data_IF_449557673696
#
_entry.id   IF_449557673696
#
_cell.length_a   1.000
_cell.length_b   1.000
_cell.length_c   1.000
_cell.angle_alpha   90.00
_cell.angle_beta   90.00
_cell.angle_gamma   90.00
#
_symmetry.space_group_name_H-M   'P 1'
#
loop_
_entity.id
_entity.type
_entity.pdbx_description
1 polymer ?
#
# COMPACT_ATOMS: atom_id res chain seq x y z
N UNK A 1 12.23 -14.67 8.23
CA UNK A 1 11.46 -14.91 6.68
C UNK A 1 10.10 -14.89 7.83
N UNK A 2 9.49 -13.88 7.26
CA UNK A 2 8.03 -13.72 8.19
C UNK A 2 6.89 -14.49 7.12
N UNK A 3 6.64 -15.72 6.63
CA UNK A 3 5.86 -16.28 6.16
C UNK A 3 4.83 -16.99 6.71
N UNK A 4 2.97 -16.53 6.25
CA UNK A 4 2.27 -17.12 6.88
C UNK A 4 1.58 -16.01 7.68
N UNK A 5 1.71 -14.86 8.18
CA UNK A 5 0.55 -14.49 8.65
C UNK A 5 -0.50 -13.15 8.24
N UNK A 6 -0.25 -12.74 7.12
CA UNK A 6 -1.06 -11.94 6.55
C UNK A 6 -2.56 -12.41 5.84
N UNK A 7 -2.97 -13.92 5.62
CA UNK A 7 -3.87 -14.67 5.69
C UNK A 7 -4.78 -14.66 6.60
N UNK A 8 -4.44 -14.99 8.11
CA UNK A 8 -4.77 -14.93 9.13
C UNK A 8 -5.93 -14.08 9.45
N UNK A 9 -5.00 -13.03 9.46
CA UNK A 9 -5.28 -11.69 10.04
C UNK A 9 -7.04 -10.72 8.73
N UNK A 10 -7.28 -11.44 8.03
CA UNK A 10 -8.20 -10.78 7.57
C UNK A 10 -9.82 -10.97 7.89
N UNK A 11 -9.95 -11.41 8.82
CA UNK A 11 -11.57 -11.33 9.51
C UNK A 11 -11.95 -9.96 10.74
N UNK A 12 -10.60 -9.19 10.83
CA UNK A 12 -11.09 -8.34 11.46
C UNK A 12 -10.33 -7.18 10.66
N UNK A 13 -9.35 -6.94 9.83
CA UNK A 13 -8.81 -6.02 8.86
C UNK A 13 -9.64 -5.29 8.05
N UNK A 14 -10.43 -4.58 8.62
CA UNK A 14 -11.28 -3.63 7.99
C UNK A 14 -10.21 -2.51 6.92
N UNK A 15 -9.45 -1.90 7.66
CA UNK A 15 -8.83 -0.49 6.89
C UNK A 15 -7.30 -0.77 7.16
N UNK A 16 -6.69 0.08 6.69
CA UNK A 16 -5.02 -0.07 6.71
C UNK A 16 -5.08 0.11 7.93
N UNK A 17 -5.20 1.02 9.08
CA UNK A 17 -5.15 1.39 10.36
C UNK A 17 -5.15 0.48 11.06
N UNK A 18 -5.82 -0.22 11.02
CA UNK A 18 -6.15 -1.66 11.27
C UNK A 18 -5.02 -2.74 11.57
N UNK A 19 -4.52 -2.39 10.50
CA UNK A 19 -3.10 -3.52 9.97
C UNK A 19 -1.94 -2.98 10.27
N UNK A 20 -2.20 -1.52 10.79
CA UNK A 20 -1.05 -0.74 11.37
C UNK A 20 -0.91 -0.95 12.61
N UNK A 21 -1.75 -1.16 13.24
CA UNK A 21 -1.94 -1.17 14.73
C UNK A 21 -1.84 -2.73 15.27
N UNK A 22 -1.66 -3.13 14.70
CA UNK A 22 -1.09 -4.58 14.99
C UNK A 22 0.49 -5.25 14.07
N UNK A 23 1.19 -3.98 13.98
CA UNK A 23 2.26 -4.30 13.29
C UNK A 23 3.76 -3.45 14.36
N UNK A 24 3.69 -2.27 15.65
CA UNK A 24 4.22 -1.85 16.09
C UNK A 24 5.41 -2.32 15.74
N UNK A 25 5.94 -3.14 16.38
CA UNK A 25 7.26 -4.01 16.61
C UNK A 25 7.89 -4.19 15.12
N UNK A 26 7.23 -4.07 14.17
CA UNK A 26 7.92 -4.57 13.01
C UNK A 26 9.23 -3.79 12.42
N UNK A 27 10.39 -4.82 12.33
CA UNK A 27 11.51 -3.70 11.62
C UNK A 27 11.50 -4.24 9.73
N UNK A 28 10.77 -4.96 9.60
CA UNK A 28 10.37 -5.12 7.88
C UNK A 28 9.07 -5.43 7.48
N UNK A 29 8.51 -4.62 6.31
CA UNK A 29 7.57 -4.97 5.96
C UNK A 29 7.72 -4.80 4.11
N UNK A 30 6.99 -6.04 3.75
CA UNK A 30 6.48 -6.26 2.66
C UNK A 30 5.45 -5.88 2.29
N UNK A 31 5.42 -5.49 0.97
CA UNK A 31 3.50 -5.36 0.67
C UNK A 31 3.80 -5.19 -0.77
N UNK A 32 2.55 -6.02 -1.18
CA UNK A 32 2.21 -5.77 -2.49
C UNK A 32 1.25 -5.05 -2.71
N UNK A 33 1.22 -3.71 -3.33
CA UNK A 33 0.74 -2.73 -3.47
C UNK A 33 -0.83 -2.92 -4.16
N UNK A 34 -0.96 -3.05 -5.48
CA UNK A 34 -2.30 -3.27 -5.73
C UNK A 34 -3.07 -4.56 -5.22
N UNK A 35 -2.82 -5.35 -4.16
CA UNK A 35 -3.49 -5.97 -3.33
C UNK A 35 -4.04 -5.35 -2.44
N UNK A 36 -3.25 -4.29 -1.66
CA UNK A 36 -3.45 -3.67 -0.49
C UNK A 36 -4.68 -2.70 -0.74
N UNK A 37 -4.07 -2.02 -2.00
CA UNK A 37 -5.81 -0.99 -2.46
C UNK A 37 -7.13 -1.47 -2.85
N UNK A 38 -6.59 -2.72 -3.52
CA UNK A 38 -8.15 -2.80 -3.81
C UNK A 38 -8.84 -3.65 -3.03
N UNK A 39 -8.04 -3.88 -1.52
CA UNK A 39 -9.07 -4.53 -0.17
C UNK A 39 -9.03 -4.10 1.04
N UNK A 40 -8.33 -2.67 0.89
CA UNK A 40 -8.64 -1.46 2.10
C UNK A 40 -8.50 -0.19 1.48
N UNK A 41 -9.51 0.72 2.33
CA UNK A 41 -9.47 2.12 1.93
C UNK A 41 -8.14 2.74 2.71
N UNK A 42 -8.09 4.30 1.75
CA UNK A 42 -6.71 4.50 2.40
C UNK A 42 -7.17 5.34 3.59
N UNK A 43 -6.49 5.40 4.93
CA UNK A 43 -6.56 6.19 5.96
C UNK A 43 -5.99 7.74 5.83
N UNK A 44 -6.59 8.56 6.06
CA UNK A 44 -5.95 10.27 6.27
C UNK A 44 -4.42 9.91 7.09
N UNK A 45 -4.53 9.10 7.88
CA UNK A 45 -3.11 9.10 8.93
C UNK A 45 -3.52 7.64 9.62
N UNK A 46 -2.02 7.11 9.79
CA UNK A 46 -2.01 6.01 10.56
C UNK A 46 -2.21 6.30 11.90
N UNK A 47 -2.75 5.24 12.54
CA UNK A 47 -3.12 5.48 14.21
C UNK A 47 -1.76 5.39 14.65
N UNK A 48 -1.07 4.83 14.48
CA UNK A 48 0.01 4.52 15.50
C UNK A 48 1.23 4.82 14.60
N UNK A 49 2.95 5.20 14.96
CA UNK A 49 3.89 5.62 14.61
C UNK A 49 4.35 4.30 14.21
N UNK A 50 5.26 3.78 12.93
CA UNK A 50 6.04 2.55 12.66
C UNK A 50 7.29 3.18 13.21
N UNK A 51 7.72 3.24 14.32
CA UNK A 51 9.01 3.98 15.16
C UNK A 51 9.86 2.41 14.42
N UNK A 52 9.60 1.31 14.88
CA UNK A 52 10.69 -0.18 14.99
C UNK A 52 11.10 -0.19 13.67
N UNK A 53 10.27 0.29 12.52
CA UNK A 53 10.05 -0.22 11.33
C UNK A 53 11.17 0.56 9.86
N UNK A 54 12.07 -0.54 9.97
CA UNK A 54 13.35 -0.18 9.27
C UNK A 54 13.64 -0.44 8.02
N UNK A 55 13.05 -1.12 6.95
CA UNK A 55 12.91 -1.50 5.82
C UNK A 55 11.88 -1.69 5.28
N UNK A 56 10.94 -1.02 4.15
CA UNK A 56 9.68 -0.90 3.74
C UNK A 56 10.15 -1.18 1.81
N UNK A 57 9.70 -2.62 1.56
CA UNK A 57 9.27 -2.96 0.10
C UNK A 57 8.33 -2.87 0.04
N UNK A 58 7.64 -2.08 -1.41
CA UNK A 58 6.74 -1.76 -2.03
C UNK A 58 7.43 -2.41 -3.14
N UNK A 59 6.08 -4.09 -3.46
CA UNK A 59 5.86 -4.16 -4.62
C UNK A 59 4.49 -3.97 -5.81
N UNK A 60 4.80 -3.87 -7.41
CA UNK A 60 3.63 -3.88 -8.02
C UNK A 60 3.51 -2.28 -7.67
N UNK A 61 4.22 -1.16 -7.73
CA UNK A 61 3.75 -0.01 -7.63
C UNK A 61 3.59 1.16 -8.84
N UNK A 62 1.86 0.80 -8.87
CA UNK A 62 1.52 2.31 -10.26
C UNK A 62 1.50 3.09 -9.81
N UNK A 63 2.42 4.03 -10.40
CA UNK A 63 2.39 5.38 -10.09
C UNK A 63 1.02 6.28 -10.61
N UNK A 64 0.48 5.90 -11.97
CA UNK A 64 -0.97 6.25 -12.12
C UNK A 64 -1.86 5.96 -11.13
N UNK A 65 -1.86 5.22 -10.50
CA UNK A 65 -2.90 5.05 -9.74
C UNK A 65 -2.99 6.00 -8.26
N UNK A 66 -4.14 6.60 -8.36
CA UNK A 66 -4.07 7.69 -7.79
C UNK A 66 -3.61 8.00 -5.71
N UNK A 67 -4.08 6.38 -5.53
CA UNK A 67 -3.42 6.72 -4.03
C UNK A 67 -2.18 5.90 -4.07
N UNK A 68 -1.19 6.00 -4.99
CA UNK A 68 0.25 5.20 -4.96
C UNK A 68 1.15 6.40 -4.42
N UNK A 69 1.46 7.25 -4.56
CA UNK A 69 2.12 8.66 -4.06
C UNK A 69 1.77 8.91 -2.46
N UNK A 70 0.30 8.97 -2.51
CA UNK A 70 -0.39 9.61 -0.99
C UNK A 70 -0.20 8.16 0.00
N UNK A 71 -0.10 6.75 -0.56
CA UNK A 71 0.15 5.58 0.60
C UNK A 71 1.70 5.60 0.97
N UNK A 72 2.18 5.92 -0.54
CA UNK A 72 3.75 5.77 -0.16
C UNK A 72 4.19 7.16 0.81
N UNK A 73 3.64 8.04 0.79
CA UNK A 73 4.33 9.31 1.31
C UNK A 73 3.25 8.93 2.83
N UNK A 74 2.32 8.62 3.05
CA UNK A 74 2.32 8.25 4.42
C UNK A 74 2.73 7.39 4.90
N UNK A 75 3.28 5.81 4.96
CA UNK A 75 4.03 5.00 5.01
C UNK A 75 5.06 5.69 5.54
N UNK A 76 6.18 6.39 4.82
CA UNK A 76 7.59 6.97 5.15
C UNK A 76 7.13 8.03 6.34
N UNK A 77 6.18 8.79 6.47
CA UNK A 77 5.58 10.28 7.34
C UNK A 77 5.52 9.13 8.85
N UNK A 78 5.36 7.78 8.56
CA UNK A 78 4.60 7.37 9.87
C UNK A 78 5.89 6.35 10.48
N UNK A 79 7.00 6.39 9.52
CA UNK A 79 8.14 5.72 9.88
C UNK A 79 9.38 6.53 10.21
N UNK A 80 9.34 6.79 11.13
CA UNK A 80 10.51 7.78 11.73
C UNK A 80 11.75 7.18 11.27
N UNK A 81 12.15 5.62 11.74
CA UNK A 81 13.57 5.44 11.84
C UNK A 81 13.97 4.34 10.51
N UNK A 82 13.00 4.70 9.31
CA UNK A 82 13.07 4.02 8.04
C UNK A 82 14.53 4.65 7.51
N UNK A 83 15.14 3.00 7.47
CA UNK A 83 16.38 3.07 7.02
C UNK A 83 16.82 2.93 5.70
N UNK A 84 15.47 2.18 5.13
CA UNK A 84 15.72 1.66 3.46
C UNK A 84 14.54 1.40 3.15
N UNK A 85 14.46 1.90 1.92
CA UNK A 85 12.90 2.05 1.06
C UNK A 85 13.32 1.39 -0.33
N UNK A 86 12.29 0.05 -0.75
CA UNK A 86 12.59 -0.41 -2.03
C UNK A 86 11.50 -0.56 -2.78
N UNK A 87 11.50 0.22 -3.67
CA UNK A 87 10.76 0.45 -4.64
C UNK A 87 10.34 -0.46 -5.91
N UNK A 88 9.26 -1.38 -6.25
CA UNK A 88 9.03 -1.79 -7.34
C UNK A 88 8.17 -1.28 -7.85
N UNK A 89 8.43 -0.52 -9.18
CA UNK A 89 7.52 0.33 -10.05
C UNK A 89 6.99 -0.99 -11.28
N UNK A 90 5.97 -0.94 -11.43
CA UNK A 90 5.37 -1.50 -12.53
C UNK A 90 4.66 -0.31 -13.63
N UNK A 91 5.39 -0.36 -14.61
CA UNK A 91 5.10 -0.08 -16.05
C UNK A 91 4.14 0.17 -16.35
N UNK A 92 2.83 -0.02 -16.32
CA UNK A 92 1.61 -0.05 -17.00
C UNK A 92 2.23 0.88 -18.54
N UNK A 93 2.12 0.27 -19.48
CA UNK A 93 2.54 0.85 -20.96
C UNK A 93 0.82 2.01 -20.48
N UNK A 94 0.70 3.06 -20.80
CA UNK A 94 -0.67 3.80 -20.95
C UNK A 94 -1.98 2.80 -21.08
N UNK A 95 -3.21 2.87 -20.00
CA UNK A 95 -4.28 2.29 -19.92
C UNK A 95 -4.46 3.44 -21.06
N UNK A 96 -4.66 3.13 -22.36
CA UNK A 96 -5.34 3.93 -23.63
C UNK A 96 -6.86 4.23 -23.29
N UNK A 97 -6.93 5.34 -22.59
CA UNK A 97 -8.30 5.94 -22.24
C UNK A 97 -9.24 6.07 -23.81
N UNK A 98 -9.06 5.12 -24.87
CA UNK A 98 -10.18 5.48 -26.05
C UNK A 98 -10.99 4.55 -25.62
N UNK A 99 -11.47 3.47 -24.53
CA UNK A 99 -12.67 3.09 -24.35
C UNK A 99 -13.88 3.48 -23.86
N UNK A 100 -13.50 4.50 -22.99
CA UNK A 100 -14.37 5.59 -22.56
C UNK A 100 -15.42 6.74 -24.18
N UNK A 101 -15.26 6.02 -25.07
CA UNK A 101 -16.67 6.53 -25.77
C UNK A 101 -17.75 6.53 -25.21
N UNK A 102 -19.06 7.29 -24.87
CA UNK A 102 -20.24 7.18 -24.74
C UNK A 102 -21.15 7.40 -25.80
N UNK A 103 -20.36 7.23 -27.13
CA UNK A 103 -21.23 7.53 -28.53
C UNK A 103 -21.47 6.42 -29.25
N UNK A 104 -22.40 5.65 -28.35
CA UNK A 104 -23.37 4.33 -28.96
C UNK A 104 -24.24 4.35 -28.09
N UNK A 105 -25.47 5.31 -28.59
CA UNK A 105 -26.87 5.31 -27.99
C UNK A 105 -27.41 6.13 -28.66
N UNK A 106 -27.73 5.61 -30.06
CA UNK A 106 -28.70 6.08 -30.41
C UNK A 106 -29.89 5.01 -30.51
#
# INVERSE_FOLDING_TARGET
MVDISILSITREISTIADLVEYLPAIDYLCIIFFLFLCFLPLPKELPTKLVHLKYLCMEWVWFCHKYSVPFLLLMIRSSPNLEKLKLEINVEESFDESYQNPSVLY
#
